data_IF_381368163151
#
_entry.id   IF_381368163151
#
_cell.length_a   1.000
_cell.length_b   1.000
_cell.length_c   1.000
_cell.angle_alpha   90.00
_cell.angle_beta   90.00
_cell.angle_gamma   90.00
#
_symmetry.space_group_name_H-M   'P 1'
#
loop_
_entity.id
_entity.type
_entity.pdbx_description
1 polymer ?
#
# COMPACT_ATOMS: atom_id res chain seq x y z
N UNK A 1 -12.43 7.40 19.28
CA UNK A 1 -12.25 7.15 19.38
C UNK A 1 -11.97 7.21 18.67
N UNK A 2 -11.62 7.12 18.28
CA UNK A 2 -11.22 6.69 17.94
C UNK A 2 -10.86 7.07 17.04
N UNK A 3 -10.78 6.89 16.99
CA UNK A 3 -10.73 7.04 16.25
C UNK A 3 -10.15 6.59 15.07
N UNK A 4 -10.71 6.48 14.81
CA UNK A 4 -10.45 6.19 13.70
C UNK A 4 -9.30 6.30 13.16
N UNK A 5 -8.77 6.21 13.29
CA UNK A 5 -7.43 6.44 12.79
C UNK A 5 -7.40 5.75 11.19
N UNK A 6 -8.32 6.14 10.38
CA UNK A 6 -8.28 5.86 9.18
C UNK A 6 -6.90 6.08 8.47
N UNK A 7 -6.42 5.54 7.76
CA UNK A 7 -4.68 5.67 7.70
C UNK A 7 -5.36 6.17 5.96
N UNK A 8 -4.57 7.28 6.17
CA UNK A 8 -5.10 7.87 4.62
C UNK A 8 -3.80 7.80 3.44
N UNK A 9 -3.88 7.52 2.45
CA UNK A 9 -2.76 7.51 1.89
C UNK A 9 -2.88 8.17 0.69
N UNK A 10 -1.71 8.10 -0.29
CA UNK A 10 -2.58 9.00 -1.91
C UNK A 10 -1.62 8.37 -2.71
N UNK A 11 -2.57 7.47 -3.57
CA UNK A 11 -1.78 7.07 -4.49
C UNK A 11 -2.22 7.83 -5.80
N UNK A 12 -0.77 7.63 -6.06
CA UNK A 12 -0.55 8.58 -7.94
C UNK A 12 -0.61 7.42 -8.81
N UNK A 13 -1.31 8.16 -10.08
CA UNK A 13 -1.30 6.73 -10.80
C UNK A 13 -1.45 7.64 -12.29
N UNK A 14 -1.15 7.00 -13.61
CA UNK A 14 -1.15 7.36 -14.44
C UNK A 14 -1.60 5.82 -15.67
N UNK A 15 -2.49 6.35 -17.16
CA UNK A 15 -2.66 5.39 -17.94
C UNK A 15 -1.21 5.00 -18.79
N UNK A 16 -1.26 3.81 -19.01
CA UNK A 16 -0.20 3.29 -19.35
C UNK A 16 -0.52 2.52 -20.82
N UNK A 17 -0.25 2.44 -21.90
CA UNK A 17 -1.17 1.38 -22.88
C UNK A 17 -2.25 0.58 -22.30
N UNK A 18 -2.56 -0.40 -21.65
CA UNK A 18 -3.60 -1.29 -21.44
C UNK A 18 -3.85 -0.77 -19.99
N UNK A 19 -2.99 -0.58 -19.22
CA UNK A 19 -2.97 -0.90 -17.79
C UNK A 19 -3.17 0.49 -17.21
N UNK A 20 -3.86 0.47 -15.87
CA UNK A 20 -3.36 1.71 -15.36
C UNK A 20 -2.65 1.55 -13.60
N UNK A 21 -1.28 2.04 -14.11
CA UNK A 21 -0.40 2.01 -12.78
C UNK A 21 -0.47 3.11 -11.62
N UNK A 22 -0.06 2.44 -10.52
CA UNK A 22 -0.20 3.35 -9.79
C UNK A 22 0.48 2.78 -8.50
N UNK A 23 0.72 4.28 -6.98
CA UNK A 23 1.76 3.79 -6.62
C UNK A 23 1.75 4.90 -5.33
N UNK A 24 2.11 4.29 -4.20
CA UNK A 24 1.21 5.03 -2.63
C UNK A 24 2.74 5.91 -2.76
N UNK A 25 2.56 7.23 -2.41
CA UNK A 25 2.83 8.27 -2.16
C UNK A 25 4.03 8.06 -0.81
N UNK A 26 3.24 7.68 0.02
CA UNK A 26 3.76 7.75 1.34
C UNK A 26 4.75 6.48 1.31
N UNK A 27 4.54 5.56 0.51
CA UNK A 27 5.60 4.27 0.63
C UNK A 27 5.60 3.66 -1.06
N UNK A 28 6.47 4.52 -1.79
CA UNK A 28 6.79 4.90 -2.61
C UNK A 28 7.10 2.77 -3.45
N UNK A 29 7.71 2.45 -2.88
CA UNK A 29 7.80 0.86 -2.89
C UNK A 29 7.09 0.32 -3.24
N UNK A 30 5.77 0.91 -3.10
CA UNK A 30 4.17 -0.10 -3.27
C UNK A 30 3.99 0.43 -4.57
N UNK A 31 3.68 -0.27 -5.86
CA UNK A 31 3.68 -0.37 -7.13
C UNK A 31 2.69 -1.50 -7.29
N UNK A 32 1.52 -1.34 -8.07
CA UNK A 32 1.00 -2.08 -9.19
C UNK A 32 0.03 -1.69 -9.96
N UNK A 33 -0.59 -2.38 -10.86
CA UNK A 33 -1.33 -2.19 -11.68
C UNK A 33 -2.62 -2.72 -11.80
N UNK A 34 -3.44 -2.30 -12.92
CA UNK A 34 -5.26 -2.76 -12.92
C UNK A 34 -5.10 -2.29 -14.27
N UNK A 35 -6.39 -3.33 -14.94
CA UNK A 35 -7.17 -2.90 -16.00
C UNK A 35 -8.36 -2.01 -16.14
N UNK A 36 -8.53 -1.62 -14.78
CA UNK A 36 -9.43 -0.32 -14.70
C UNK A 36 -8.78 0.34 -13.23
N UNK A 37 -9.48 1.62 -13.09
CA UNK A 37 -9.00 2.13 -11.76
C UNK A 37 -9.65 1.74 -10.52
N UNK A 38 -10.96 1.29 -11.12
CA UNK A 38 -11.03 0.42 -9.73
C UNK A 38 -10.35 -0.78 -8.99
N UNK A 39 -9.54 -1.74 -9.75
CA UNK A 39 -8.98 -2.76 -10.26
C UNK A 39 -7.56 -2.50 -9.44
N UNK A 40 -7.67 -1.04 -9.69
CA UNK A 40 -6.32 -0.25 -9.71
C UNK A 40 -5.95 -0.38 -7.77
N UNK A 41 -7.36 0.13 -7.22
CA UNK A 41 -7.23 1.02 -6.52
C UNK A 41 -7.21 -0.53 -5.18
N UNK A 42 -7.96 -1.65 -5.96
CA UNK A 42 -7.79 -3.07 -5.19
C UNK A 42 -6.67 -3.25 -5.16
N UNK A 43 -5.93 -3.49 -6.26
CA UNK A 43 -4.77 -4.10 -6.11
C UNK A 43 -3.92 -3.03 -5.39
N UNK A 44 -3.74 -2.04 -4.85
CA UNK A 44 -2.66 -0.91 -4.42
C UNK A 44 -3.23 -1.46 -2.87
N UNK A 45 -4.29 -1.60 -2.37
CA UNK A 45 -4.78 -2.12 -1.21
C UNK A 45 -3.91 -3.19 -0.75
N UNK A 46 -4.36 -4.21 -1.76
CA UNK A 46 -4.08 -5.33 -1.32
C UNK A 46 -2.34 -5.71 -1.16
N UNK A 47 -1.80 -4.97 -1.98
CA UNK A 47 -0.55 -4.80 -1.91
C UNK A 47 -0.15 -3.99 -0.97
N UNK A 48 -0.34 -3.28 -0.30
CA UNK A 48 0.01 -2.38 0.85
C UNK A 48 -0.01 -3.42 1.82
N UNK A 49 -1.81 -3.92 2.23
CA UNK A 49 -1.62 -5.06 3.56
C UNK A 49 -0.62 -6.02 3.14
N UNK A 50 -0.39 -7.03 2.29
CA UNK A 50 0.73 -8.12 1.87
C UNK A 50 1.85 -7.90 2.60
N UNK A 51 2.35 -6.59 2.29
CA UNK A 51 3.20 -6.13 2.63
C UNK A 51 3.66 -5.61 4.05
N UNK A 52 2.64 -5.17 4.66
CA UNK A 52 2.38 -4.75 6.12
C UNK A 52 2.81 -6.39 6.68
N UNK A 53 2.16 -7.69 6.08
CA UNK A 53 2.09 -8.68 6.81
C UNK A 53 3.02 -9.29 6.55
N UNK A 54 3.73 -9.57 5.73
CA UNK A 54 4.53 -10.33 4.78
C UNK A 54 5.58 -10.05 5.42
N UNK A 55 5.96 -9.04 5.80
CA UNK A 55 7.39 -8.43 6.34
C UNK A 55 7.64 -8.88 7.55
N UNK A 56 6.49 -9.01 8.55
CA UNK A 56 6.27 -9.31 9.92
C UNK A 56 5.41 -10.53 10.06
N UNK A 57 6.91 -11.97 10.90
CA UNK A 57 6.10 -12.74 11.17
C UNK A 57 5.19 -12.85 12.05
N UNK A 58 4.28 -13.89 12.37
CA UNK A 58 3.33 -13.74 13.78
C UNK A 58 3.75 -13.74 15.07
N UNK A 59 5.28 -14.39 15.28
CA UNK A 59 5.74 -14.22 16.26
C UNK A 59 7.11 -13.70 16.34
N UNK A 60 6.88 -12.20 16.92
CA UNK A 60 8.21 -11.38 16.37
C UNK A 60 8.55 -10.37 17.70
N UNK A 61 9.54 -9.82 17.76
CA UNK A 61 9.65 -9.07 18.85
C UNK A 61 9.91 -7.74 18.87
N UNK A 62 9.63 -7.28 19.77
CA UNK A 62 9.39 -5.44 19.28
C UNK A 62 10.91 -4.74 20.18
N UNK A 63 11.47 -3.57 19.93
CA UNK A 63 12.39 -3.06 20.37
C UNK A 63 12.79 -2.25 20.03
N UNK A 64 12.91 -0.86 21.04
CA UNK A 64 12.46 0.71 20.50
C UNK A 64 13.85 1.02 20.22
N UNK A 65 14.43 1.57 19.42
CA UNK A 65 15.50 1.83 19.19
C UNK A 65 15.57 3.76 18.81
N UNK A 66 16.57 4.59 19.07
CA UNK A 66 16.69 5.51 18.54
C UNK A 66 17.60 5.43 17.44
N UNK A 67 17.11 6.79 16.24
CA UNK A 67 17.44 6.57 15.07
C UNK A 67 18.18 8.13 15.40
#
# INVERSE_FOLDING_TARGET
>A
MLGEATTKMTMVYWKSDRFWLGKLLEHPEIMTQGETLEELKENIKEAFLLMAMDEVPQDYEVMEISL
#
